data_IF_050603846115
#
_entry.id   IF_050603846115
#
_cell.length_a   1.000
_cell.length_b   1.000
_cell.length_c   1.000
_cell.angle_alpha   90.00
_cell.angle_beta   90.00
_cell.angle_gamma   90.00
#
_symmetry.space_group_name_H-M   'P 1'
#
loop_
_entity.id
_entity.type
_entity.pdbx_description
1 polymer ?
#
# COMPACT_ATOMS: atom_id res chain seq x y z
N UNK A 1 -10.65 -20.90 -0.09
CA UNK A 1 -9.67 -20.68 -1.43
C UNK A 1 -10.42 -20.69 -2.54
N UNK A 2 -10.47 -19.56 -3.65
CA UNK A 2 -11.35 -19.58 -4.73
C UNK A 2 -10.90 -20.66 -5.74
N UNK A 3 -11.69 -21.34 -6.17
CA UNK A 3 -11.69 -23.05 -7.17
C UNK A 3 -11.02 -22.45 -8.61
N UNK A 4 -10.20 -21.69 -9.01
CA UNK A 4 -10.12 -21.08 -10.39
C UNK A 4 -8.18 -21.44 -11.32
N UNK A 5 -7.71 -22.02 -10.68
CA UNK A 5 -6.28 -22.69 -11.53
C UNK A 5 -5.77 -23.87 -12.38
N UNK A 6 -7.13 -24.00 -13.09
CA UNK A 6 -6.57 -25.16 -13.63
C UNK A 6 -5.67 -25.12 -14.97
N UNK A 7 -5.87 -24.02 -15.42
CA UNK A 7 -5.20 -23.88 -17.29
C UNK A 7 -4.31 -23.28 -17.46
N UNK A 8 -3.42 -22.86 -16.78
CA UNK A 8 -2.06 -22.26 -16.77
C UNK A 8 -0.78 -22.63 -17.05
N UNK A 9 -0.48 -23.73 -16.27
CA UNK A 9 0.55 -24.72 -16.21
C UNK A 9 1.53 -24.72 -17.46
N UNK A 10 0.96 -24.70 -18.77
CA UNK A 10 1.60 -24.89 -19.81
C UNK A 10 2.71 -23.65 -20.13
N UNK A 11 2.53 -22.56 -19.76
CA UNK A 11 3.23 -21.44 -20.29
C UNK A 11 4.13 -20.69 -19.09
N UNK A 12 4.01 -21.41 -18.28
CA UNK A 12 5.79 -20.59 -17.18
C UNK A 12 6.62 -21.83 -16.54
N UNK A 13 6.56 -22.89 -17.62
CA UNK A 13 7.90 -23.61 -16.86
C UNK A 13 8.71 -23.40 -16.69
N UNK A 14 9.33 -23.29 -15.05
CA UNK A 14 10.34 -22.94 -14.58
C UNK A 14 10.60 -21.98 -13.81
N UNK A 15 8.84 -21.24 -14.17
CA UNK A 15 9.04 -19.88 -13.14
C UNK A 15 8.24 -20.24 -12.03
N UNK A 16 8.54 -18.89 -10.64
CA UNK A 16 8.24 -19.62 -9.50
C UNK A 16 6.87 -18.28 -9.58
N UNK A 17 5.67 -18.70 -9.09
CA UNK A 17 4.72 -17.40 -9.03
C UNK A 17 4.73 -17.37 -6.83
N UNK A 18 4.76 -16.24 -6.81
CA UNK A 18 4.33 -15.86 -5.38
C UNK A 18 3.63 -15.14 -5.25
N UNK A 19 2.63 -14.85 -4.01
CA UNK A 19 1.66 -14.26 -3.81
C UNK A 19 1.90 -13.50 -2.76
N UNK A 20 1.67 -12.17 -3.05
CA UNK A 20 1.69 -11.03 -1.43
C UNK A 20 0.30 -10.27 -1.37
N UNK A 21 -0.11 -11.03 0.06
CA UNK A 21 -1.14 -9.86 0.15
C UNK A 21 -0.88 -8.72 0.95
N UNK A 22 -1.02 -7.72 -0.04
CA UNK A 22 -0.72 -6.13 0.70
C UNK A 22 -1.74 -5.06 1.35
N UNK A 23 -3.16 -6.05 1.21
CA UNK A 23 -4.01 -5.62 1.74
C UNK A 23 -4.19 -5.26 3.59
N UNK A 24 -3.77 -6.90 4.30
CA UNK A 24 -3.33 -7.33 5.25
C UNK A 24 -2.44 -5.88 6.06
N UNK A 25 -1.62 -5.95 5.57
CA UNK A 25 -0.28 -4.56 6.23
C UNK A 25 -0.94 -3.06 6.08
N UNK A 26 -1.50 -3.09 4.91
CA UNK A 26 -1.86 -1.77 5.07
C UNK A 26 -3.59 -1.21 6.04
N UNK A 27 -4.58 -2.56 6.04
CA UNK A 27 -5.09 -2.32 6.52
C UNK A 27 -5.35 -2.35 8.60
N UNK A 28 -3.68 -3.16 9.10
CA UNK A 28 -3.24 -3.10 9.81
C UNK A 28 -2.68 -1.56 10.00
N UNK A 29 -1.71 -1.03 9.16
CA UNK A 29 -1.85 0.40 9.49
C UNK A 29 -3.05 1.49 9.65
N UNK A 30 -4.26 1.28 8.96
CA UNK A 30 -5.32 1.78 9.11
C UNK A 30 -5.99 1.80 10.61
N UNK A 31 -6.09 0.61 10.63
CA UNK A 31 -6.43 0.04 12.09
C UNK A 31 -5.24 0.52 13.36
N UNK A 32 -4.38 0.63 13.18
CA UNK A 32 -3.68 0.63 14.13
C UNK A 32 -2.02 1.79 13.99
N UNK A 33 -2.52 3.14 13.86
CA UNK A 33 -1.29 3.79 13.06
C UNK A 33 -0.23 4.10 13.44
N UNK A 34 -0.96 3.90 14.93
CA UNK A 34 0.43 4.70 16.23
C UNK A 34 1.53 3.53 16.07
N UNK A 35 1.20 2.09 16.11
CA UNK A 35 2.50 1.23 15.62
C UNK A 35 3.55 1.47 14.38
N UNK A 36 3.14 2.42 13.66
CA UNK A 36 3.91 2.60 12.72
C UNK A 36 4.15 4.20 12.59
N UNK A 37 4.15 5.01 13.73
CA UNK A 37 4.14 6.40 13.89
C UNK A 37 3.36 7.14 12.48
N UNK A 38 2.27 6.75 12.92
CA UNK A 38 1.22 7.45 11.59
C UNK A 38 0.30 8.16 12.71
N UNK A 39 0.10 9.22 11.82
CA UNK A 39 -1.19 10.20 12.49
C UNK A 39 -2.45 10.04 12.10
N UNK A 40 -2.48 10.25 10.33
CA UNK A 40 -3.62 10.26 9.67
C UNK A 40 -3.81 9.00 8.67
N UNK A 41 -4.67 8.37 8.47
CA UNK A 41 -4.76 7.15 7.67
C UNK A 41 -5.95 7.06 6.70
N UNK A 42 -6.73 8.33 6.55
CA UNK A 42 -8.06 8.14 6.21
C UNK A 42 -7.84 9.30 4.82
N UNK A 43 -7.24 9.85 5.11
CA UNK A 43 -6.79 11.17 4.14
C UNK A 43 -5.60 11.54 3.56
N UNK A 44 -5.20 11.68 2.22
CA UNK A 44 -3.90 11.97 1.38
C UNK A 44 -3.33 13.23 1.97
N UNK A 45 -2.09 13.20 2.32
CA UNK A 45 -1.00 14.39 2.09
C UNK A 45 -1.38 15.71 1.42
N UNK A 46 -1.80 14.91 0.24
CA UNK A 46 -1.91 16.38 -0.89
C UNK A 46 -3.26 16.13 -1.51
N UNK A 47 -3.31 17.32 -1.61
CA UNK A 47 -5.12 17.49 -2.02
C UNK A 47 -6.21 18.00 -0.40
N UNK A 48 -7.20 18.09 -0.80
CA UNK A 48 -8.36 18.76 0.02
C UNK A 48 -8.74 17.76 1.06
N UNK A 49 -8.46 16.41 0.74
CA UNK A 49 -9.05 15.14 1.78
C UNK A 49 -10.47 15.28 2.21
N UNK A 50 -11.36 15.79 1.14
CA UNK A 50 -12.41 15.79 1.14
C UNK A 50 -13.37 14.96 0.19
N UNK A 51 -12.95 14.86 -0.83
CA UNK A 51 -13.18 13.93 -1.75
C UNK A 51 -12.45 12.77 -2.34
N UNK A 52 -12.18 11.76 -1.79
CA UNK A 52 -11.85 10.60 -2.40
C UNK A 52 -10.86 10.34 -3.67
N UNK A 53 -12.03 10.90 -4.63
CA UNK A 53 -11.75 10.88 -6.42
C UNK A 53 -11.39 12.24 -6.52
N UNK A 54 -11.32 13.60 -6.01
CA UNK A 54 -11.40 14.84 -5.99
C UNK A 54 -10.34 15.16 -7.23
N UNK A 55 -9.37 16.86 -7.48
CA UNK A 55 -8.98 17.14 -8.30
C UNK A 55 -7.56 16.48 -7.69
N UNK A 56 -6.88 15.74 -8.66
CA UNK A 56 -5.68 14.96 -8.71
C UNK A 56 -4.80 16.21 -7.58
N UNK A 57 -3.77 15.29 -7.19
CA UNK A 57 -2.65 15.93 -6.65
C UNK A 57 -1.73 17.01 -7.59
N UNK A 58 -1.87 18.09 -7.91
CA UNK A 58 -1.29 19.32 -8.82
C UNK A 58 -0.74 20.05 -8.56
N UNK A 59 -0.09 21.19 -8.89
CA UNK A 59 0.84 21.89 -8.81
C UNK A 59 -0.29 23.28 -7.89
N UNK A 60 -0.98 23.11 -7.56
CA UNK A 60 -1.70 24.25 -7.26
C UNK A 60 -2.52 23.02 -5.73
N UNK A 61 -2.39 22.08 -5.64
CA UNK A 61 -2.71 21.35 -4.24
C UNK A 61 -1.87 21.23 -3.21
N UNK A 62 -2.57 21.94 -2.44
CA UNK A 62 -1.69 22.56 -0.63
C UNK A 62 -1.19 20.75 -0.87
N UNK A 63 0.01 20.39 0.58
CA UNK A 63 0.51 19.11 0.63
C UNK A 63 0.69 19.78 2.31
N UNK A 64 0.49 18.21 3.50
CA UNK A 64 0.48 18.72 4.55
C UNK A 64 1.92 18.99 4.76
N UNK A 65 2.20 19.17 5.98
CA UNK A 65 3.35 19.72 6.73
C UNK A 65 4.70 18.81 7.26
N UNK A 66 3.84 17.27 7.62
CA UNK A 66 4.80 15.95 7.32
C UNK A 66 4.38 15.03 6.89
N UNK A 67 4.63 14.48 5.89
CA UNK A 67 4.44 13.60 4.78
C UNK A 67 4.55 12.00 5.83
N UNK A 68 5.50 11.72 6.12
CA UNK A 68 5.75 10.57 7.30
C UNK A 68 4.84 10.36 8.30
N UNK A 69 3.62 11.29 9.12
CA UNK A 69 3.19 11.23 9.76
C UNK A 69 1.57 10.56 9.07
N UNK A 70 1.50 10.43 7.44
CA UNK A 70 0.27 10.28 6.82
C UNK A 70 0.56 8.56 5.73
N UNK A 71 -0.52 8.09 5.94
CA UNK A 71 -0.62 6.48 5.61
C UNK A 71 -0.42 6.66 3.77
N UNK A 72 -1.22 7.44 3.43
CA UNK A 72 -1.29 8.13 1.64
C UNK A 72 -0.86 9.28 1.54
N UNK A 73 -0.48 9.85 0.32
CA UNK A 73 0.34 10.69 -0.31
C UNK A 73 -0.94 11.34 -0.75
N UNK A 74 -1.65 10.54 -1.62
CA UNK A 74 -3.50 10.88 -2.42
C UNK A 74 -4.24 10.50 -1.83
N UNK A 75 -4.92 10.73 -2.89
CA UNK A 75 -6.60 9.17 -2.33
C UNK A 75 -6.27 8.23 -2.64
N UNK A 76 -4.94 7.49 -3.26
CA UNK A 76 -4.93 6.04 -3.55
C UNK A 76 -3.66 5.48 -3.79
N UNK A 77 -2.67 6.26 -3.57
CA UNK A 77 -1.08 6.26 -3.35
C UNK A 77 -0.69 6.41 -1.49
N UNK A 78 0.16 5.26 -1.65
CA UNK A 78 0.82 5.20 -0.04
C UNK A 78 2.11 5.95 -0.06
N UNK A 79 1.98 6.61 1.01
CA UNK A 79 3.68 7.32 1.64
C UNK A 79 4.60 6.49 1.43
N UNK A 80 5.79 7.47 1.10
CA UNK A 80 7.28 6.57 1.19
C UNK A 80 7.43 5.68 2.40
N UNK A 81 6.51 6.08 3.48
CA UNK A 81 6.87 5.45 5.32
C UNK A 81 5.81 3.98 4.79
N UNK A 82 4.67 4.50 4.42
CA UNK A 82 3.89 3.25 4.53
C UNK A 82 4.32 2.01 3.24
N UNK A 83 4.93 2.38 2.41
CA UNK A 83 5.90 1.81 0.84
C UNK A 83 6.58 1.00 1.82
N UNK A 84 7.73 1.08 2.85
CA UNK A 84 8.92 0.87 3.54
C UNK A 84 8.18 -0.29 4.24
N UNK A 85 7.14 0.00 4.91
CA UNK A 85 6.39 -1.38 5.61
C UNK A 85 6.02 -2.13 4.79
N UNK A 86 4.93 -2.00 4.12
CA UNK A 86 4.99 -3.15 2.66
C UNK A 86 5.85 -3.86 1.88
N UNK A 87 7.64 -3.14 1.61
CA UNK A 87 8.24 -3.95 1.07
C UNK A 87 9.10 -4.26 2.20
N UNK A 88 8.98 -4.15 3.89
CA UNK A 88 9.52 -4.79 4.68
C UNK A 88 8.46 -6.03 4.51
N UNK A 89 7.47 -6.11 4.79
CA UNK A 89 6.81 -7.38 4.98
C UNK A 89 7.11 -8.11 3.46
N UNK A 90 6.79 -7.57 2.70
CA UNK A 90 7.22 -8.08 1.40
C UNK A 90 7.76 -9.28 1.24
N UNK A 91 9.48 -8.71 1.92
CA UNK A 91 10.43 -9.20 2.15
C UNK A 91 11.05 -10.01 3.04
N UNK A 92 10.33 -10.14 4.52
CA UNK A 92 9.96 -11.01 5.09
C UNK A 92 8.90 -12.31 4.45
N UNK A 93 8.11 -12.15 3.56
CA UNK A 93 7.58 -13.25 2.96
C UNK A 93 7.81 -14.17 2.45
N UNK A 94 8.61 -12.96 1.04
CA UNK A 94 8.58 -13.45 -0.10
C UNK A 94 10.01 -14.44 -0.04
N UNK A 95 11.06 -14.06 0.63
CA UNK A 95 13.01 -14.29 0.78
C UNK A 95 12.79 -15.79 0.72
N UNK A 96 11.86 -15.98 1.82
CA UNK A 96 12.14 -17.61 2.65
C UNK A 96 11.52 -18.90 1.55
N UNK A 97 10.76 -18.07 0.62
CA UNK A 97 10.16 -18.79 -0.56
C UNK A 97 10.60 -19.26 -1.86
N UNK A 98 12.03 -18.25 -2.04
CA UNK A 98 12.42 -18.26 -3.29
C UNK A 98 14.25 -18.98 -2.81
#
# INVERSE_FOLDING_TARGET
>A
MPSGASNTCQRLRGSKILYLDIYTPILDMIKHPHKYGLEETLKGCCGTGFLEAGPLCKSFSGTCDDVSKYLFFDSVHPTQKAYSVIATYALQKLLPLL
#
